data_IF_084713550535
#
_entry.id   IF_084713550535
#
_cell.length_a   1.000
_cell.length_b   1.000
_cell.length_c   1.000
_cell.angle_alpha   90.00
_cell.angle_beta   90.00
_cell.angle_gamma   90.00
#
_symmetry.space_group_name_H-M   'P 1'
#
loop_
_entity.id
_entity.type
_entity.pdbx_description
1 polymer ?
#
# COMPACT_ATOMS: atom_id res chain seq x y z
N UNK A 1 -51.73 -43.74 -2.74
CA UNK A 1 -51.02 -44.04 -4.11
C UNK A 1 -52.47 -43.21 -5.13
N UNK A 2 -51.88 -41.93 -5.17
CA UNK A 2 -53.01 -41.48 -6.22
C UNK A 2 -52.66 -41.30 -7.94
N UNK A 3 -53.26 -41.25 -8.99
CA UNK A 3 -52.81 -41.93 -10.10
C UNK A 3 -52.56 -41.01 -10.85
N UNK A 4 -51.17 -41.30 -12.34
CA UNK A 4 -50.70 -39.92 -12.72
C UNK A 4 -51.51 -40.46 -14.10
N UNK A 5 -52.32 -39.53 -14.56
CA UNK A 5 -52.97 -39.62 -15.99
C UNK A 5 -51.78 -38.59 -16.66
N UNK A 6 -51.22 -39.08 -17.69
CA UNK A 6 -50.88 -38.29 -18.66
C UNK A 6 -51.89 -37.75 -19.52
N UNK A 7 -51.96 -36.07 -20.52
CA UNK A 7 -52.59 -36.75 -21.89
C UNK A 7 -51.14 -35.68 -22.89
N UNK A 8 -50.76 -36.20 -23.63
CA UNK A 8 -50.20 -35.95 -24.61
C UNK A 8 -50.67 -34.13 -25.15
N UNK A 9 -50.05 -33.33 -25.52
CA UNK A 9 -50.09 -32.74 -27.11
C UNK A 9 -49.31 -31.08 -27.02
N UNK A 10 -48.53 -30.65 -27.99
CA UNK A 10 -48.83 -30.15 -28.98
C UNK A 10 -47.42 -28.98 -28.71
N UNK A 11 -46.84 -29.59 -30.30
CA UNK A 11 -45.43 -28.56 -30.36
C UNK A 11 -45.84 -26.69 -30.92
N UNK A 12 -45.65 -25.90 -30.58
CA UNK A 12 -45.37 -24.83 -31.16
C UNK A 12 -44.28 -24.20 -31.13
N UNK A 13 -43.66 -23.99 -32.00
CA UNK A 13 -42.22 -22.91 -32.42
C UNK A 13 -42.46 -21.56 -32.33
N UNK A 14 -41.11 -21.09 -31.36
CA UNK A 14 -41.83 -19.41 -31.51
C UNK A 14 -40.09 -18.93 -31.06
N UNK A 15 -39.39 -18.87 -31.97
CA UNK A 15 -38.18 -18.20 -31.12
C UNK A 15 -38.33 -16.86 -30.79
N UNK A 16 -37.79 -16.37 -29.32
CA UNK A 16 -37.21 -14.62 -29.15
C UNK A 16 -35.82 -15.20 -28.89
N UNK A 17 -35.34 -14.14 -29.82
CA UNK A 17 -33.58 -14.26 -29.49
C UNK A 17 -33.05 -13.53 -28.74
N UNK A 18 -32.62 -14.37 -27.94
CA UNK A 18 -31.58 -13.45 -26.54
C UNK A 18 -31.45 -12.53 -26.64
N UNK A 19 -30.92 -11.22 -26.42
CA UNK A 19 -29.91 -10.60 -27.06
C UNK A 19 -29.62 -9.28 -25.68
N UNK A 20 -29.74 -9.86 -24.41
CA UNK A 20 -29.53 -8.79 -23.31
C UNK A 20 -28.05 -9.30 -23.22
N UNK A 21 -27.16 -8.10 -23.34
CA UNK A 21 -26.11 -8.03 -23.39
C UNK A 21 -26.07 -7.94 -21.64
N UNK A 22 -25.15 -8.92 -21.26
CA UNK A 22 -24.80 -9.08 -19.91
C UNK A 22 -23.76 -8.38 -19.84
N UNK A 23 -23.90 -7.03 -18.74
CA UNK A 23 -22.53 -6.49 -18.62
C UNK A 23 -21.68 -7.07 -18.48
N UNK A 24 -20.16 -6.55 -18.89
CA UNK A 24 -19.00 -7.79 -18.74
C UNK A 24 -18.34 -6.95 -17.26
N UNK A 25 -18.09 -8.29 -16.57
CA UNK A 25 -17.98 -7.39 -15.24
C UNK A 25 -17.28 -6.62 -14.72
N UNK A 26 -17.37 -5.86 -14.31
CA UNK A 26 -16.22 -4.43 -14.12
C UNK A 26 -15.47 -5.11 -13.36
N UNK A 27 -13.85 -5.37 -14.54
CA UNK A 27 -13.05 -5.78 -14.24
C UNK A 27 -12.57 -4.47 -12.59
N UNK A 28 -12.58 -4.40 -11.69
CA UNK A 28 -12.43 -4.25 -10.38
C UNK A 28 -10.85 -4.50 -10.59
N UNK A 29 -10.06 -3.85 -10.78
CA UNK A 29 -8.62 -3.72 -10.96
C UNK A 29 -8.78 -3.20 -9.57
N UNK A 30 -8.21 -4.76 -8.49
CA UNK A 30 -7.76 -4.82 -7.22
C UNK A 30 -7.03 -3.53 -6.80
N UNK A 31 -7.15 -2.87 -6.02
CA UNK A 31 -6.82 -1.65 -5.56
C UNK A 31 -5.45 -1.74 -4.69
N UNK A 32 -4.31 -1.94 -5.65
CA UNK A 32 -3.16 -2.57 -5.18
C UNK A 32 -2.09 -1.55 -4.34
N UNK A 33 -2.34 -1.59 -2.94
CA UNK A 33 -1.68 -0.55 -2.50
C UNK A 33 -0.04 -0.21 -2.72
N UNK A 34 0.29 0.62 -2.49
CA UNK A 34 1.78 1.02 -2.53
C UNK A 34 2.70 0.62 -2.20
N UNK A 35 2.68 0.14 -1.06
CA UNK A 35 3.34 -1.00 0.01
C UNK A 35 3.53 -2.33 -0.58
N UNK A 36 2.79 -3.05 -1.50
CA UNK A 36 2.46 -3.94 -2.14
C UNK A 36 3.20 -3.98 -3.25
N UNK A 37 3.49 -2.77 -4.32
CA UNK A 37 3.60 -2.12 -5.46
C UNK A 37 5.36 -1.93 -5.47
N UNK A 38 6.00 -1.26 -3.96
CA UNK A 38 7.06 -1.17 -3.70
C UNK A 38 7.69 -2.21 -3.13
N UNK A 39 7.23 -3.12 -2.60
CA UNK A 39 7.67 -4.43 -2.14
C UNK A 39 7.97 -5.76 -3.18
N UNK A 40 7.56 -5.39 -4.18
CA UNK A 40 7.19 -6.08 -5.26
C UNK A 40 8.02 -5.77 -6.42
N UNK A 41 8.77 -4.35 -6.23
CA UNK A 41 9.65 -3.55 -7.11
C UNK A 41 8.61 -3.43 -8.53
N UNK A 42 7.69 -3.23 -8.14
CA UNK A 42 6.80 -2.74 -9.65
C UNK A 42 6.79 -1.50 -9.82
N UNK A 43 7.13 -0.47 -9.16
CA UNK A 43 7.06 0.80 -9.06
C UNK A 43 8.69 1.16 -9.19
N UNK A 44 9.02 2.18 -10.24
CA UNK A 44 10.56 2.60 -10.50
C UNK A 44 10.25 3.76 -9.66
N UNK A 45 11.84 4.48 -9.55
CA UNK A 45 11.90 5.34 -9.19
C UNK A 45 11.37 7.12 -9.61
N UNK A 46 10.98 6.86 -11.07
CA UNK A 46 10.17 7.61 -11.60
C UNK A 46 8.40 8.14 -10.87
N UNK A 47 8.72 9.99 -10.99
CA UNK A 47 7.38 10.22 -9.70
C UNK A 47 7.64 10.12 -8.64
N UNK A 48 8.76 9.56 -7.92
CA UNK A 48 8.91 9.83 -6.30
C UNK A 48 9.74 10.83 -5.88
N UNK A 49 9.58 11.19 -4.77
CA UNK A 49 10.50 12.55 -4.25
C UNK A 49 11.08 12.18 -3.12
N UNK A 50 12.73 11.93 -3.73
CA UNK A 50 13.15 11.48 -2.95
C UNK A 50 14.01 12.02 -2.01
N UNK A 51 13.66 11.76 -0.92
CA UNK A 51 14.49 12.70 0.66
C UNK A 51 15.94 11.85 1.12
N UNK A 52 17.05 12.27 0.50
CA UNK A 52 18.18 12.02 1.31
C UNK A 52 18.42 12.55 2.90
N UNK A 53 17.61 11.57 4.03
CA UNK A 53 18.32 12.26 5.07
C UNK A 53 19.36 11.24 6.03
N UNK A 54 20.81 11.87 5.92
CA UNK A 54 21.82 10.97 6.90
C UNK A 54 20.68 10.75 7.90
N UNK A 55 20.68 9.44 8.80
CA UNK A 55 20.47 9.47 9.77
C UNK A 55 20.80 10.03 11.24
N UNK A 56 20.22 10.57 11.93
CA UNK A 56 20.59 10.76 12.95
C UNK A 56 21.27 9.55 14.20
N UNK A 57 21.64 8.82 13.59
CA UNK A 57 21.74 7.94 14.83
C UNK A 57 23.22 6.43 14.40
N UNK A 58 24.48 7.23 13.01
CA UNK A 58 25.04 6.82 12.31
C UNK A 58 24.60 5.26 11.54
N UNK A 59 23.30 4.52 11.28
CA UNK A 59 22.77 4.19 10.41
C UNK A 59 22.83 4.77 9.18
N UNK A 60 23.47 4.82 8.18
CA UNK A 60 22.97 4.85 6.32
C UNK A 60 21.88 4.41 6.11
N UNK A 61 20.77 5.19 5.95
CA UNK A 61 19.50 4.89 5.23
C UNK A 61 18.71 6.14 4.33
N UNK A 62 18.96 5.67 3.14
CA UNK A 62 18.09 6.60 2.25
C UNK A 62 16.05 5.98 2.32
N UNK A 63 15.31 7.51 2.43
CA UNK A 63 14.03 7.84 2.36
C UNK A 63 13.54 8.35 1.06
N UNK A 64 12.97 7.41 0.87
CA UNK A 64 11.85 7.80 0.14
C UNK A 64 10.25 7.81 0.18
N UNK A 65 9.71 8.72 -0.31
CA UNK A 65 8.38 9.22 -0.13
C UNK A 65 7.53 9.05 -1.60
N UNK A 66 6.29 8.32 -1.78
CA UNK A 66 5.48 8.14 -2.52
C UNK A 66 4.30 8.93 -2.34
N UNK A 67 3.36 9.32 -3.32
CA UNK A 67 1.85 9.22 -3.60
C UNK A 67 1.09 8.61 -4.57
N UNK A 68 0.03 8.24 -4.09
CA UNK A 68 -1.15 7.96 -4.74
C UNK A 68 -2.64 9.22 -5.05
N UNK A 69 -3.31 8.90 -5.77
CA UNK A 69 -4.37 10.21 -5.25
C UNK A 69 -5.39 9.83 -4.11
N UNK A 70 -5.27 8.74 -3.25
CA UNK A 70 -5.83 8.60 -2.19
C UNK A 70 -5.10 7.95 -0.66
N UNK A 71 -3.74 7.57 -1.23
CA UNK A 71 -2.37 6.56 -0.25
C UNK A 71 -1.28 7.86 -0.32
N UNK A 72 -0.73 7.55 0.46
CA UNK A 72 0.98 8.12 0.50
C UNK A 72 1.86 6.68 1.44
N UNK A 73 3.22 6.54 1.16
CA UNK A 73 4.33 5.82 1.34
C UNK A 73 5.44 6.70 1.53
N UNK A 74 6.08 6.06 2.61
CA UNK A 74 7.68 6.21 2.85
C UNK A 74 8.47 4.89 2.71
N UNK A 75 9.82 4.33 1.72
CA UNK A 75 10.09 3.53 1.87
C UNK A 75 11.26 4.02 2.62
N UNK A 76 12.31 2.55 3.94
CA UNK A 76 13.53 3.30 4.53
C UNK A 76 14.18 2.43 3.77
N UNK A 77 15.63 2.63 3.33
CA UNK A 77 16.04 1.93 2.61
C UNK A 77 17.45 1.44 3.23
N UNK A 78 17.78 0.57 3.43
CA UNK A 78 19.00 0.36 4.50
C UNK A 78 20.19 -0.92 3.78
N UNK A 79 21.44 -0.26 3.85
CA UNK A 79 22.32 -0.89 3.05
C UNK A 79 23.22 -1.63 3.89
N UNK A 80 23.48 -2.88 3.64
CA UNK A 80 23.77 -3.74 4.82
C UNK A 80 22.91 -4.70 5.65
N UNK A 81 23.84 -5.34 6.81
CA UNK A 81 23.31 -6.27 7.82
C UNK A 81 23.02 -5.39 8.85
N UNK A 82 22.77 -3.73 9.16
CA UNK A 82 22.41 -3.20 9.88
C UNK A 82 20.94 -2.23 9.20
N UNK A 83 20.14 -3.41 10.42
CA UNK A 83 18.84 -2.94 10.74
C UNK A 83 18.53 -2.30 11.57
N UNK A 84 17.11 -2.09 11.84
CA UNK A 84 16.85 -1.07 13.47
C UNK A 84 16.97 -2.29 14.33
N UNK A 85 17.42 -1.95 15.56
CA UNK A 85 17.67 -2.79 16.76
C UNK A 85 16.50 -3.45 16.97
N UNK A 86 15.29 -3.76 16.58
CA UNK A 86 13.84 -4.69 16.13
C UNK A 86 13.10 -4.71 15.39
N UNK A 87 12.18 -5.68 14.76
CA UNK A 87 11.10 -6.01 14.42
C UNK A 87 10.06 -4.46 14.17
N UNK A 88 10.13 -3.50 13.17
CA UNK A 88 9.24 -2.64 13.07
C UNK A 88 7.90 -3.26 13.03
N UNK A 89 6.79 -3.17 13.36
CA UNK A 89 5.63 -3.70 13.37
C UNK A 89 4.36 -2.78 13.39
N UNK A 90 4.67 -1.00 14.17
CA UNK A 90 3.82 -0.19 14.49
C UNK A 90 4.64 1.00 14.01
N UNK A 91 3.78 2.03 13.01
CA UNK A 91 3.91 3.28 12.69
C UNK A 91 2.61 4.71 12.97
N UNK A 92 3.54 5.41 13.08
CA UNK A 92 2.61 7.13 13.37
C UNK A 92 3.05 7.69 12.18
N UNK A 93 1.98 8.61 11.02
CA UNK A 93 2.82 9.65 10.48
C UNK A 93 1.96 10.86 11.10
N UNK A 94 2.44 11.66 12.16
CA UNK A 94 2.18 12.97 12.75
C UNK A 94 2.37 13.92 11.56
N UNK A 95 1.51 15.01 11.65
CA UNK A 95 1.62 16.42 10.24
C UNK A 95 1.98 17.38 11.07
N UNK A 96 1.14 18.59 10.21
CA UNK A 96 0.87 19.73 10.29
C UNK A 96 -0.38 19.83 11.55
N UNK A 97 -0.79 20.66 12.28
CA UNK A 97 -1.92 21.20 13.07
C UNK A 97 -2.55 19.39 13.94
N UNK A 98 -1.30 19.13 14.28
CA UNK A 98 -1.55 17.90 14.74
C UNK A 98 -2.41 16.48 13.99
N UNK A 99 -2.50 16.84 13.05
CA UNK A 99 -3.21 15.88 11.76
C UNK A 99 -1.96 14.46 12.21
N UNK A 100 -3.12 13.11 12.36
CA UNK A 100 -1.99 11.69 12.34
C UNK A 100 -2.91 11.11 11.08
N UNK A 101 -2.36 10.63 10.15
CA UNK A 101 -2.43 10.14 9.11
C UNK A 101 -2.60 8.55 9.72
N UNK A 102 -3.62 7.54 9.07
CA UNK A 102 -3.92 6.87 9.22
C UNK A 102 -3.11 5.51 8.68
N UNK A 103 -2.15 5.19 9.36
CA UNK A 103 -1.38 4.10 8.51
C UNK A 103 -2.22 2.81 8.47
N UNK A 104 -1.98 2.21 6.98
CA UNK A 104 -2.67 0.98 6.67
C UNK A 104 -1.76 -0.36 7.03
N UNK A 105 -0.54 0.10 6.52
CA UNK A 105 0.99 -0.94 6.65
C UNK A 105 2.04 -0.34 7.12
N UNK A 106 2.81 -1.40 7.67
CA UNK A 106 4.08 -1.82 8.02
C UNK A 106 4.59 -2.61 7.40
N UNK A 107 5.60 -2.74 6.19
CA UNK A 107 5.96 -4.20 5.47
C UNK A 107 7.40 -3.90 5.46
N UNK A 108 8.23 -5.22 6.68
CA UNK A 108 9.37 -5.32 6.63
C UNK A 108 10.28 -6.34 5.37
N UNK A 109 10.71 -5.54 4.27
CA UNK A 109 11.10 -6.68 3.40
C UNK A 109 12.37 -7.07 3.68
N UNK A 110 13.00 -7.99 3.88
CA UNK A 110 14.20 -8.91 3.99
C UNK A 110 15.17 -8.56 2.84
N UNK A 111 16.81 -8.78 3.14
CA UNK A 111 17.35 -8.43 2.20
C UNK A 111 17.74 -8.98 1.14
N UNK A 112 17.56 -8.59 -0.10
CA UNK A 112 17.64 -9.15 -1.25
C UNK A 112 19.50 -10.09 -1.07
N UNK A 113 19.87 -11.29 -1.30
CA UNK A 113 21.19 -11.99 -1.86
C UNK A 113 22.03 -10.97 -2.79
N UNK A 114 21.70 -9.85 -3.81
CA UNK A 114 22.14 -9.63 -4.44
C UNK A 114 22.96 -8.41 -4.21
N UNK A 115 22.37 -7.25 -3.63
CA UNK A 115 22.44 -5.87 -3.13
C UNK A 115 22.51 -5.89 -1.42
N UNK A 116 21.86 -7.10 -0.95
CA UNK A 116 21.90 -6.90 0.81
C UNK A 116 21.12 -5.67 1.12
N UNK A 117 20.45 -5.24 0.30
CA UNK A 117 19.18 -4.14 1.01
C UNK A 117 17.91 -4.52 1.38
N UNK A 118 17.93 -3.86 2.61
CA UNK A 118 16.48 -4.32 3.44
C UNK A 118 15.71 -2.76 3.04
N UNK A 119 14.48 -3.34 3.37
CA UNK A 119 13.59 -2.10 2.98
C UNK A 119 12.40 -2.01 4.15
N UNK A 120 11.91 -0.60 5.33
CA UNK A 120 11.15 -0.55 5.61
C UNK A 120 9.95 0.03 4.54
N UNK A 121 8.91 -0.45 4.72
CA UNK A 121 7.55 0.78 3.87
C UNK A 121 6.44 0.77 4.70
N UNK A 122 6.06 1.96 5.27
CA UNK A 122 5.00 2.41 5.94
C UNK A 122 3.74 3.01 4.71
N UNK A 123 2.38 2.38 4.72
CA UNK A 123 1.81 3.17 3.78
C UNK A 123 1.05 4.05 4.66
N UNK A 124 0.23 5.03 4.05
CA UNK A 124 -1.28 5.67 4.98
C UNK A 124 -1.91 6.08 3.89
N UNK A 125 -3.74 6.11 4.65
CA UNK A 125 -4.44 6.93 3.70
C UNK A 125 -4.40 8.65 3.91
N UNK A 126 -3.92 9.04 2.67
CA UNK A 126 -4.10 10.52 2.47
C UNK A 126 -4.94 11.00 1.64
N UNK A 127 -5.84 12.01 1.48
CA UNK A 127 -6.19 12.58 0.62
C UNK A 127 -5.70 13.94 0.35
N UNK A 128 -5.60 14.43 -0.81
CA UNK A 128 -4.60 15.33 -1.85
C UNK A 128 -4.47 17.01 -1.03
N UNK A 129 -5.21 17.45 0.49
CA UNK A 129 -4.91 18.12 0.97
C UNK A 129 -4.27 17.52 2.45
N UNK A 130 -4.38 16.36 2.70
CA UNK A 130 -3.83 15.57 4.03
C UNK A 130 -2.39 14.99 3.30
N UNK A 131 -2.04 15.25 2.09
CA UNK A 131 -0.31 14.72 2.08
C UNK A 131 0.56 16.38 2.09
N UNK A 132 -0.32 17.10 1.89
CA UNK A 132 0.74 18.31 2.30
C UNK A 132 1.38 18.83 3.13
N UNK A 133 2.63 19.39 3.76
CA UNK A 133 3.24 19.76 4.59
C UNK A 133 4.82 18.65 4.95
N UNK A 134 5.16 18.86 6.14
CA UNK A 134 5.84 18.26 6.57
C UNK A 134 5.53 16.98 7.67
N UNK A 135 5.98 16.02 7.58
CA UNK A 135 5.88 14.66 8.40
C UNK A 135 6.41 14.26 9.33
N UNK A 136 6.20 13.80 10.54
CA UNK A 136 7.24 12.95 11.31
C UNK A 136 6.81 11.69 11.08
N UNK A 137 7.55 10.59 11.18
CA UNK A 137 7.61 9.19 10.78
C UNK A 137 8.00 8.35 11.90
N UNK A 138 7.41 7.75 13.20
CA UNK A 138 7.63 7.05 14.09
C UNK A 138 7.37 5.58 13.54
N UNK A 139 8.90 4.77 14.14
CA UNK A 139 8.12 3.34 13.82
C UNK A 139 8.28 2.59 15.32
N UNK A 140 7.51 1.87 15.28
CA UNK A 140 7.67 0.98 16.90
C UNK A 140 8.12 -0.81 16.22
N UNK A 141 7.88 -0.90 17.69
CA UNK A 141 7.67 -2.78 17.69
C UNK A 141 6.40 -2.93 18.13
N UNK A 142 6.49 -4.27 18.24
CA UNK A 142 5.09 -4.57 18.91
C UNK A 142 4.23 -4.16 19.84
N UNK A 143 5.45 -3.85 20.74
CA UNK A 143 5.14 -4.00 22.26
C UNK A 143 4.91 -1.56 22.25
N UNK A 144 5.21 -1.12 21.32
CA UNK A 144 5.06 0.21 21.11
C UNK A 144 6.71 0.78 21.22
N UNK A 145 7.50 -0.04 21.69
CA UNK A 145 9.01 0.63 21.60
C UNK A 145 9.05 1.35 20.36
N UNK A 146 9.78 2.80 20.91
CA UNK A 146 10.28 3.50 19.41
C UNK A 146 11.52 2.86 19.18
N UNK A 147 11.66 2.67 17.85
CA UNK A 147 12.75 2.32 16.76
C UNK A 147 13.45 3.52 16.31
N UNK A 148 12.58 4.36 15.67
CA UNK A 148 12.77 5.17 15.47
C UNK A 148 11.89 6.59 14.75
N UNK A 149 12.71 7.59 14.97
CA UNK A 149 11.76 8.76 14.77
C UNK A 149 12.62 9.84 13.42
N UNK A 150 11.80 10.28 12.24
CA UNK A 150 12.18 10.55 11.57
C UNK A 150 11.25 11.86 11.07
N UNK A 151 11.68 13.13 11.35
CA UNK A 151 11.48 13.86 10.94
C UNK A 151 11.69 14.63 9.57
N UNK A 152 10.79 15.82 8.71
CA UNK A 152 11.25 16.12 8.07
C UNK A 152 10.22 15.63 6.50
N UNK A 153 9.66 14.43 6.78
CA UNK A 153 9.19 13.56 5.27
C UNK A 153 8.12 14.63 4.94
N UNK A 154 7.84 14.46 3.58
CA UNK A 154 7.45 15.64 2.78
C UNK A 154 7.16 14.75 1.64
N UNK A 155 5.68 14.64 0.87
CA UNK A 155 4.98 14.15 -0.36
C UNK A 155 5.25 14.50 -1.24
N UNK A 156 5.72 13.66 -2.71
CA UNK A 156 4.99 14.15 -3.81
C UNK A 156 4.04 15.48 -4.29
N UNK A 157 3.63 15.96 -5.01
CA UNK A 157 2.76 16.95 -5.80
C UNK A 157 2.22 15.59 -6.62
N UNK A 158 0.98 15.52 -6.45
CA UNK A 158 0.31 15.13 -7.74
C UNK A 158 -1.17 16.09 -8.48
#
# INVERSE_FOLDING_TARGET
>A
MLLLLLPFLAAADGGVSNDAATPLPEQVCPDMGLATMLSKKILDQRGVQTLELKGLLGTEFQVRSFRSVRRIAVQLEFSGRTSLPGKAAKASLSGPSHQTLRVMEVVEVAPDSENGIAWIIVEAEAQSREARGVYTLELQDAEGTRLLVLPGVRFPSI
#
